data_IF_668593107718
#
_entry.id   IF_668593107718
#
_cell.length_a   1.000
_cell.length_b   1.000
_cell.length_c   1.000
_cell.angle_alpha   90.00
_cell.angle_beta   90.00
_cell.angle_gamma   90.00
#
_symmetry.space_group_name_H-M   'P 1'
#
loop_
_entity.id
_entity.type
_entity.pdbx_description
1 polymer ?
#
# COMPACT_ATOMS: atom_id res chain seq x y z
N UNK A 1 -7.69 34.40 23.49
CA UNK A 1 -8.32 34.22 21.98
C UNK A 1 -7.77 33.32 21.29
N UNK A 2 -6.91 31.93 21.79
CA UNK A 2 -6.13 31.48 21.19
C UNK A 2 -6.45 29.85 20.74
N UNK A 3 -7.47 29.31 21.02
CA UNK A 3 -7.72 27.94 20.98
C UNK A 3 -8.50 27.88 19.74
N UNK A 4 -8.60 29.06 18.93
CA UNK A 4 -9.69 28.68 17.51
C UNK A 4 -8.93 28.45 16.41
N UNK A 5 -7.34 28.72 16.56
CA UNK A 5 -6.25 28.86 15.22
C UNK A 5 -5.86 27.97 15.16
N UNK A 6 -5.58 27.09 16.13
CA UNK A 6 -4.74 25.79 16.47
C UNK A 6 -5.02 24.70 15.63
N UNK A 7 -6.88 24.35 15.93
CA UNK A 7 -7.38 23.79 15.17
C UNK A 7 -7.37 23.61 13.41
N UNK A 8 -6.98 25.00 13.21
CA UNK A 8 -6.91 25.69 11.35
C UNK A 8 -5.80 24.64 11.15
N UNK A 9 -4.73 25.00 11.50
CA UNK A 9 -3.42 24.65 11.13
C UNK A 9 -3.33 23.40 10.93
N UNK A 10 -3.66 21.85 11.66
CA UNK A 10 -3.41 21.01 11.63
C UNK A 10 -4.21 19.93 10.91
N UNK A 11 -5.68 20.54 10.16
CA UNK A 11 -6.71 20.23 9.84
C UNK A 11 -6.57 21.08 7.80
N UNK A 12 -5.65 22.06 7.74
CA UNK A 12 -4.67 22.86 6.67
C UNK A 12 -3.57 21.26 6.42
N UNK A 13 -2.98 21.02 7.49
CA UNK A 13 -1.64 19.86 6.76
C UNK A 13 -1.99 19.14 6.49
N UNK A 14 -3.51 18.07 7.50
CA UNK A 14 -3.80 17.13 6.79
C UNK A 14 -4.55 16.82 5.43
N UNK A 15 -5.42 18.09 4.90
CA UNK A 15 -5.74 18.15 3.90
C UNK A 15 -5.01 18.54 2.59
N UNK A 16 -3.73 19.01 2.85
CA UNK A 16 -2.91 19.10 2.21
C UNK A 16 -2.00 18.10 1.66
N UNK A 17 -1.94 17.16 2.75
CA UNK A 17 -1.49 15.74 3.27
C UNK A 17 -2.01 14.70 1.95
N UNK A 18 -3.72 14.82 1.92
CA UNK A 18 -4.50 14.46 1.41
C UNK A 18 -4.15 14.68 0.04
N UNK A 19 -4.09 16.00 0.03
CA UNK A 19 -4.78 16.58 -1.91
C UNK A 19 -3.30 15.96 -2.49
N UNK A 20 -1.85 15.95 -1.92
CA UNK A 20 -0.37 15.45 -2.39
C UNK A 20 -0.64 13.95 -2.19
N UNK A 21 -1.43 13.14 -1.88
CA UNK A 21 -0.56 11.54 -1.45
C UNK A 21 -1.15 11.25 -2.92
N UNK A 22 -0.20 10.12 -2.73
CA UNK A 22 0.10 9.46 -3.93
C UNK A 22 -0.35 7.85 -3.81
N UNK A 23 -1.20 7.75 -5.02
CA UNK A 23 -2.16 6.15 -5.40
C UNK A 23 -0.73 5.31 -6.34
N UNK A 24 -0.34 4.24 -5.81
CA UNK A 24 0.39 3.69 -7.16
C UNK A 24 -0.10 1.77 -6.93
N UNK A 25 0.70 0.92 -7.54
CA UNK A 25 1.12 0.02 -7.31
C UNK A 25 2.67 -0.33 -6.69
N UNK A 26 2.55 -0.61 -5.49
CA UNK A 26 4.00 -1.24 -4.56
C UNK A 26 4.18 -2.33 -4.64
N UNK A 27 5.49 -2.87 -4.68
CA UNK A 27 6.11 -4.40 -4.16
C UNK A 27 6.38 -3.93 -2.87
N UNK A 28 5.95 -5.09 -1.74
CA UNK A 28 6.82 -5.41 -0.59
C UNK A 28 8.32 -5.86 -0.56
N UNK A 29 9.33 -4.87 0.00
CA UNK A 29 10.82 -5.41 -0.65
C UNK A 29 11.43 -5.37 1.14
N UNK A 30 11.05 -4.62 2.10
CA UNK A 30 11.38 -4.92 3.22
C UNK A 30 10.28 -4.70 4.25
N UNK A 31 10.53 -5.16 5.68
CA UNK A 31 9.94 -4.97 7.20
C UNK A 31 11.07 -4.86 8.01
N UNK A 32 10.38 -4.05 9.05
CA UNK A 32 10.90 -3.90 10.40
C UNK A 32 10.12 -4.07 11.46
N UNK A 33 10.23 -5.42 12.05
CA UNK A 33 9.16 -5.54 13.44
C UNK A 33 9.48 -5.06 14.68
N UNK A 34 10.41 -4.43 14.55
CA UNK A 34 10.51 -3.66 16.23
C UNK A 34 10.03 -2.26 15.95
N UNK A 35 10.35 -1.75 15.03
CA UNK A 35 9.69 -0.16 14.42
C UNK A 35 8.70 0.12 13.88
N UNK A 36 8.02 -1.03 13.33
CA UNK A 36 6.36 -1.62 12.45
C UNK A 36 6.66 -0.60 11.36
N UNK A 37 7.59 -0.65 10.53
CA UNK A 37 7.71 -0.23 9.37
C UNK A 37 7.44 -1.15 7.80
N UNK A 38 7.28 -0.74 6.98
CA UNK A 38 7.08 -1.78 5.86
C UNK A 38 7.73 -0.79 4.86
N UNK A 39 8.82 -1.39 3.75
CA UNK A 39 9.69 -1.05 2.74
C UNK A 39 8.44 -0.90 1.32
N UNK A 40 7.61 -0.17 0.81
CA UNK A 40 7.19 -0.33 -0.37
C UNK A 40 7.90 0.38 -1.59
N UNK A 41 8.05 -0.33 -2.35
CA UNK A 41 8.94 0.08 -3.65
C UNK A 41 7.68 0.35 -4.92
N UNK A 42 7.82 1.47 -5.22
CA UNK A 42 6.86 1.59 -6.40
C UNK A 42 7.21 0.74 -7.37
N UNK A 43 6.51 -0.11 -8.38
CA UNK A 43 6.77 -0.78 -9.52
C UNK A 43 7.08 0.02 -10.66
N UNK A 44 6.35 0.83 -11.43
CA UNK A 44 7.03 1.85 -11.79
C UNK A 44 7.70 2.67 -12.31
N UNK A 45 8.12 3.43 -10.82
CA UNK A 45 8.87 4.52 -9.95
C UNK A 45 10.09 3.86 -9.71
N UNK A 46 10.25 2.66 -9.44
CA UNK A 46 11.40 2.19 -8.32
C UNK A 46 11.54 3.42 -6.86
N UNK A 47 10.74 4.26 -6.67
CA UNK A 47 10.87 4.78 -5.65
C UNK A 47 10.56 3.83 -4.04
N UNK A 48 11.41 4.12 -3.33
CA UNK A 48 10.70 4.01 -1.95
C UNK A 48 10.62 4.47 -1.10
N UNK A 49 9.59 3.56 0.30
CA UNK A 49 8.71 4.64 0.54
C UNK A 49 8.72 3.89 2.36
N UNK A 50 9.08 4.40 3.63
CA UNK A 50 9.20 4.03 4.56
C UNK A 50 7.53 3.45 5.23
N UNK A 51 6.53 2.92 5.48
CA UNK A 51 4.95 3.23 5.98
C UNK A 51 5.03 2.33 7.43
N UNK A 52 4.74 3.09 7.88
CA UNK A 52 3.84 2.46 9.64
C UNK A 52 3.37 1.38 9.46
N UNK A 53 3.27 0.39 9.78
CA UNK A 53 1.90 -0.54 9.13
C UNK A 53 2.40 -1.84 10.43
N UNK A 54 1.48 -1.63 11.68
CA UNK A 54 1.99 -2.41 12.42
C UNK A 54 1.23 -4.11 12.13
N UNK A 55 0.34 -4.34 11.44
CA UNK A 55 -0.36 -5.64 10.87
C UNK A 55 0.53 -5.95 9.79
N UNK A 56 1.26 -5.31 9.01
CA UNK A 56 1.99 -5.77 7.69
C UNK A 56 3.33 -6.20 8.57
N UNK A 57 3.87 -5.19 9.00
CA UNK A 57 4.59 -5.52 9.34
C UNK A 57 5.50 -7.02 9.86
N UNK A 58 4.28 -7.40 11.03
CA UNK A 58 4.37 -8.88 11.98
C UNK A 58 3.43 -9.30 10.97
N UNK A 59 3.05 -9.87 9.72
CA UNK A 59 2.57 -10.62 9.05
C UNK A 59 3.12 -11.00 7.81
N UNK A 60 4.04 -9.91 7.43
CA UNK A 60 4.66 -10.63 6.17
C UNK A 60 6.02 -11.22 6.03
N UNK A 61 5.95 -11.99 5.28
CA UNK A 61 6.97 -13.44 4.62
C UNK A 61 7.43 -12.19 3.52
N UNK A 62 8.12 -12.50 3.36
CA UNK A 62 9.40 -11.58 2.09
C UNK A 62 9.88 -12.91 1.47
N UNK A 63 8.96 -13.32 0.66
CA UNK A 63 9.33 -14.33 -0.39
C UNK A 63 10.20 -13.30 -1.94
N UNK A 64 11.06 -14.02 -2.09
CA UNK A 64 11.74 -13.22 -3.70
C UNK A 64 10.71 -14.25 -4.43
N UNK A 65 10.34 -15.21 -4.16
CA UNK A 65 9.82 -16.34 -6.05
C UNK A 65 8.09 -15.54 -5.61
N UNK A 66 7.59 -15.89 -4.31
CA UNK A 66 6.18 -14.96 -4.27
C UNK A 66 5.70 -13.40 -3.56
N UNK A 67 6.34 -12.19 -4.60
CA UNK A 67 6.62 -11.35 -3.50
C UNK A 67 5.27 -10.39 -3.55
N UNK A 68 4.82 -9.77 -2.91
CA UNK A 68 3.67 -9.47 -2.66
C UNK A 68 3.27 -8.12 -2.99
N UNK A 69 2.34 -7.97 -3.24
CA UNK A 69 2.01 -6.41 -4.62
C UNK A 69 1.11 -6.09 -3.50
N UNK A 70 1.04 -4.34 -3.60
CA UNK A 70 -0.46 -3.85 -2.51
C UNK A 70 -0.53 -2.39 -3.44
N UNK A 71 -1.98 -2.49 -3.85
CA UNK A 71 -1.94 -1.11 -4.40
C UNK A 71 -2.72 -0.67 -3.27
N UNK A 72 -2.15 0.40 -3.55
CA UNK A 72 -2.55 1.49 -1.75
C UNK A 72 -2.24 2.78 -2.10
N UNK A 73 -2.94 3.41 -1.22
CA UNK A 73 -2.55 5.33 -1.19
C UNK A 73 -1.69 5.84 -0.20
N UNK A 74 -0.51 6.40 -0.55
CA UNK A 74 0.65 7.04 0.44
C UNK A 74 -0.22 8.46 0.76
N UNK A 75 -0.03 8.36 1.96
CA UNK A 75 -0.21 10.27 2.67
C UNK A 75 0.69 10.43 3.56
N UNK A 76 1.51 11.26 3.09
CA UNK A 76 3.05 12.19 4.03
C UNK A 76 2.22 13.24 4.75
N UNK A 77 2.85 13.00 6.01
CA UNK A 77 2.43 14.05 6.76
C UNK A 77 3.41 14.20 8.10
N UNK A 78 4.41 15.70 8.00
CA UNK A 78 5.48 15.93 8.89
C UNK A 78 6.30 14.63 8.42
N UNK A 79 6.67 14.37 7.68
CA UNK A 79 7.87 12.98 6.93
C UNK A 79 7.64 11.88 7.52
N UNK A 80 6.54 11.73 8.14
CA UNK A 80 6.08 10.58 8.20
C UNK A 80 4.78 10.01 7.20
N UNK A 81 4.64 8.62 6.75
CA UNK A 81 4.04 8.07 5.75
C UNK A 81 3.36 6.72 6.07
N UNK A 82 2.37 6.94 5.90
CA UNK A 82 0.89 6.17 5.86
C UNK A 82 0.65 5.45 5.15
N UNK A 83 0.21 4.12 4.72
CA UNK A 83 -0.86 3.67 4.01
C UNK A 83 -2.52 4.13 4.14
N UNK A 84 -2.99 4.25 3.05
CA UNK A 84 -4.78 3.98 3.50
C UNK A 84 -5.20 4.05 2.23
N UNK A 85 -6.60 3.35 2.20
CA UNK A 85 -7.36 3.56 1.16
C UNK A 85 -7.70 1.84 0.91
N UNK A 86 -7.88 1.75 -0.84
CA UNK A 86 -8.18 -0.12 -1.11
C UNK A 86 -7.14 -0.87 -0.76
N UNK A 87 -7.22 -1.70 -0.23
CA UNK A 87 -6.02 -2.78 -0.14
C UNK A 87 -6.35 -3.47 -0.74
N UNK A 88 -5.99 -3.94 -1.82
CA UNK A 88 -5.72 -4.82 -2.71
C UNK A 88 -4.39 -5.94 -2.72
N UNK A 89 -4.44 -6.36 -1.88
CA UNK A 89 -2.86 -7.63 -1.54
C UNK A 89 -3.51 -8.46 -2.81
N UNK A 90 -1.94 -8.92 -3.97
CA UNK A 90 -1.63 -9.49 -4.53
C UNK A 90 -0.03 -10.36 -4.71
N UNK A 91 -0.22 -11.83 -5.24
CA UNK A 91 0.61 -12.06 -5.13
C UNK A 91 1.62 -12.29 -6.59
N UNK A 92 2.87 -12.40 -6.50
CA UNK A 92 3.51 -12.53 -8.17
C UNK A 92 4.01 -13.27 -8.87
N UNK A 93 3.30 -14.26 -8.46
CA UNK A 93 2.95 -15.67 -9.32
C UNK A 93 1.69 -15.44 -9.98
N UNK A 94 0.52 -14.52 -9.66
CA UNK A 94 -0.23 -14.02 -10.56
C UNK A 94 -0.48 -13.49 -11.97
N UNK A 95 -0.25 -14.54 -12.88
CA UNK A 95 -0.37 -13.96 -14.30
C UNK A 95 -0.83 -13.40 -14.85
N UNK A 96 -2.45 -12.75 -14.41
CA UNK A 96 -2.63 -11.57 -14.66
C UNK A 96 -2.28 -10.16 -14.29
N UNK A 97 -1.90 -10.27 -12.75
CA UNK A 97 -0.78 -9.20 -12.36
C UNK A 97 0.11 -9.11 -13.47
N UNK A 98 1.15 -10.08 -13.21
CA UNK A 98 2.47 -10.00 -14.12
C UNK A 98 2.42 -9.58 -15.58
N UNK A 99 0.72 -10.14 -16.61
CA UNK A 99 0.70 -9.30 -17.92
C UNK A 99 0.09 -7.86 -17.85
N UNK A 100 -0.53 -7.38 -16.25
CA UNK A 100 -0.53 -6.13 -15.90
C UNK A 100 0.27 -5.32 -15.74
N UNK A 101 1.05 -5.31 -15.23
CA UNK A 101 2.73 -5.02 -14.55
C UNK A 101 3.57 -4.73 -16.16
N UNK A 102 3.63 -5.78 -16.96
CA UNK A 102 4.28 -6.10 -18.45
C UNK A 102 4.04 -4.90 -19.44
N UNK A 103 2.36 -4.71 -19.80
CA UNK A 103 1.45 -4.13 -20.26
C UNK A 103 1.61 -2.56 -20.33
N UNK A 104 1.80 -1.72 -18.88
CA UNK A 104 1.55 -0.81 -18.73
C UNK A 104 2.85 0.50 -18.03
N UNK A 105 3.29 0.54 -19.18
CA UNK A 105 4.18 1.84 -18.71
C UNK A 105 3.54 2.79 -18.16
N UNK A 106 4.35 3.55 -17.05
CA UNK A 106 3.73 4.42 -15.85
C UNK A 106 3.46 5.12 -17.17
N UNK A 107 2.13 5.80 -17.94
CA UNK A 107 1.02 6.37 -17.86
C UNK A 107 -0.09 6.88 -16.89
N UNK A 108 -0.48 8.29 -16.37
CA UNK A 108 -1.33 8.49 -16.06
C UNK A 108 -2.54 8.04 -16.38
N UNK A 109 -2.60 7.20 -16.71
CA UNK A 109 -4.24 6.58 -17.43
C UNK A 109 -5.12 6.38 -15.55
N UNK A 110 -5.90 6.88 -16.52
CA UNK A 110 -7.16 7.57 -15.20
C UNK A 110 -6.87 6.09 -14.04
N UNK A 111 -6.42 6.55 -12.61
CA UNK A 111 -6.09 5.55 -11.41
C UNK A 111 -7.60 4.97 -11.05
N UNK A 112 -8.40 6.05 -11.62
CA UNK A 112 -9.93 4.44 -10.90
C UNK A 112 -9.93 3.11 -12.17
N UNK A 113 -9.30 3.59 -13.52
CA UNK A 113 -9.86 2.26 -14.44
C UNK A 113 -8.67 1.52 -13.78
N UNK A 114 -7.34 1.40 -13.30
CA UNK A 114 -6.25 1.10 -12.65
C UNK A 114 -6.50 0.28 -11.33
N UNK A 115 -7.50 0.95 -10.67
CA UNK A 115 -7.75 0.23 -9.20
C UNK A 115 -9.19 -0.79 -9.99
N UNK A 116 -9.68 -0.27 -10.74
CA UNK A 116 -10.91 -1.81 -11.01
C UNK A 116 -10.13 -2.98 -11.61
N UNK A 117 -9.28 -2.19 -12.33
CA UNK A 117 -8.04 -4.00 -13.04
C UNK A 117 -7.63 -5.07 -11.98
N UNK A 118 -7.18 -4.32 -10.71
CA UNK A 118 -6.59 -4.37 -9.73
C UNK A 118 -7.09 -5.13 -8.44
N UNK A 119 -8.29 -4.42 -8.61
CA UNK A 119 -9.17 -4.79 -7.63
C UNK A 119 -10.31 -6.41 -8.30
N UNK A 120 -10.25 -6.37 -9.44
CA UNK A 120 -11.02 -7.42 -9.95
C UNK A 120 -9.66 -9.10 -9.49
N UNK A 121 -8.41 -8.20 -10.29
CA UNK A 121 -7.42 -9.59 -10.03
C UNK A 121 -7.20 -9.76 -8.75
N UNK A 122 -7.35 -8.84 -7.47
CA UNK A 122 -7.44 -9.51 -6.08
C UNK A 122 -8.52 -10.21 -5.85
N UNK A 123 -9.73 -10.16 -6.00
CA UNK A 123 -11.02 -10.34 -5.85
C UNK A 123 -10.60 -12.12 -6.22
N UNK A 124 -10.32 -12.25 -7.34
CA UNK A 124 -10.19 -13.78 -8.18
C UNK A 124 -8.84 -14.43 -7.16
N UNK A 125 -7.98 -13.76 -6.76
CA UNK A 125 -6.80 -14.23 -5.89
C UNK A 125 -7.91 -14.96 -4.25
N UNK A 126 -8.84 -13.65 -3.80
CA UNK A 126 -9.40 -14.36 -2.85
C UNK A 126 -10.31 -15.58 -2.81
N UNK A 127 -10.75 -15.62 -4.01
CA UNK A 127 -11.90 -16.83 -4.51
C UNK A 127 -10.52 -18.06 -4.36
N UNK A 128 -9.40 -17.76 -4.09
CA UNK A 128 -8.21 -19.37 -4.19
C UNK A 128 -7.90 -19.33 -2.60
N UNK A 129 -8.43 -19.31 -2.04
CA UNK A 129 -7.98 -19.24 -0.67
C UNK A 129 -6.60 -18.83 0.24
N UNK A 130 -6.73 -17.76 0.58
CA UNK A 130 -5.57 -17.14 1.03
C UNK A 130 -5.96 -17.03 2.28
N UNK A 131 -5.15 -18.41 2.95
CA UNK A 131 -5.64 -19.06 4.51
C UNK A 131 -4.47 -18.00 5.14
N UNK A 132 -5.36 -17.10 5.99
CA UNK A 132 -5.25 -16.31 6.86
C UNK A 132 -4.61 -17.48 8.12
N UNK A 133 -3.19 -17.16 8.17
CA UNK A 133 -2.55 -18.07 10.08
C UNK A 133 -2.95 -16.70 10.71
N UNK A 134 -3.98 -16.86 11.15
CA UNK A 134 -4.33 -16.56 12.54
C UNK A 134 -3.35 -16.87 13.83
N UNK A 135 -2.31 -16.31 13.75
CA UNK A 135 -1.40 -16.05 14.96
C UNK A 135 -1.20 -15.35 15.72
N UNK A 136 -2.46 -14.85 15.82
CA UNK A 136 -2.78 -13.63 17.08
C UNK A 136 -3.81 -14.51 17.82
N UNK A 137 -3.75 -16.01 18.32
CA UNK A 137 -4.67 -16.40 19.69
C UNK A 137 -4.03 -15.18 20.70
N UNK A 138 -4.65 -14.54 21.00
CA UNK A 138 -4.95 -13.86 22.45
C UNK A 138 -5.64 -14.43 23.68
N UNK A 139 -4.41 -15.11 24.63
CA UNK A 139 -4.68 -15.90 25.45
C UNK A 139 -4.35 -14.68 26.37
#
# INVERSE_FOLDING_TARGET
MEKNKLRNEDKVKMLNAMNNSYVSLFKIVGVDMDEAYVIYEDVFTKKRYKIIDIAMSGSVIIDKKRPIYYYNRIITIDGISYGTGIHCIMTGDNKELINFIKKHDYKKSPDFYRCLMLYDISKKEKNMEVSYNNRYGYR
#
